data_IF_576765842304
#
_entry.id   IF_576765842304
#
_cell.length_a   1.000
_cell.length_b   1.000
_cell.length_c   1.000
_cell.angle_alpha   90.00
_cell.angle_beta   90.00
_cell.angle_gamma   90.00
#
_symmetry.space_group_name_H-M   'P 1'
#
loop_
_entity.id
_entity.type
_entity.pdbx_description
1 polymer ?
#
# COMPACT_ATOMS: atom_id res chain seq x y z
N UNK A 1 8.40 -9.04 -20.11
CA UNK A 1 6.80 -9.38 -20.73
C UNK A 1 5.91 -8.17 -19.92
N UNK A 2 4.76 -8.11 -20.69
CA UNK A 2 3.85 -7.04 -20.19
C UNK A 2 2.34 -7.44 -20.28
N UNK A 3 1.48 -7.73 -19.48
CA UNK A 3 0.38 -7.41 -19.50
C UNK A 3 -0.66 -6.33 -20.45
N UNK A 4 -1.66 -6.69 -21.27
CA UNK A 4 -2.31 -5.50 -21.86
C UNK A 4 -3.93 -5.66 -20.91
N UNK A 5 -4.23 -4.24 -20.17
CA UNK A 5 -5.24 -3.65 -19.45
C UNK A 5 -5.87 -3.02 -20.51
N UNK A 6 -7.77 -3.64 -20.54
CA UNK A 6 -8.61 -2.72 -21.79
C UNK A 6 -9.38 -1.64 -20.86
N UNK A 7 -8.84 -0.42 -20.34
CA UNK A 7 -10.48 0.58 -19.74
C UNK A 7 -11.05 0.86 -20.71
N UNK A 8 -12.47 1.07 -20.70
CA UNK A 8 -13.69 2.09 -21.37
C UNK A 8 -13.96 2.91 -20.58
N UNK A 9 -13.30 3.91 -21.26
CA UNK A 9 -13.43 5.29 -20.33
C UNK A 9 -14.87 6.12 -21.25
N UNK A 10 -15.27 7.70 -20.96
CA UNK A 10 -16.08 8.25 -21.58
C UNK A 10 -15.77 8.72 -22.94
N UNK A 11 -16.57 8.73 -23.99
CA UNK A 11 -16.19 8.98 -25.08
C UNK A 11 -15.33 10.71 -25.10
N UNK A 12 -16.32 11.84 -24.50
CA UNK A 12 -15.73 12.78 -24.34
C UNK A 12 -14.02 13.01 -23.47
N UNK A 13 -14.35 11.98 -22.67
CA UNK A 13 -12.32 12.07 -21.93
C UNK A 13 -11.94 11.78 -23.02
N UNK A 14 -11.81 10.59 -24.00
CA UNK A 14 -11.04 9.83 -24.71
C UNK A 14 -10.76 11.22 -26.14
N UNK A 15 -11.75 11.74 -25.94
CA UNK A 15 -11.57 13.05 -27.04
C UNK A 15 -10.52 14.04 -26.35
N UNK A 16 -10.99 14.58 -25.13
CA UNK A 16 -9.58 15.27 -24.89
C UNK A 16 -8.42 14.88 -24.49
N UNK A 17 -8.23 13.51 -24.03
CA UNK A 17 -7.18 13.01 -24.03
C UNK A 17 -6.28 12.92 -25.92
N UNK A 18 -7.29 12.40 -26.28
CA UNK A 18 -6.04 12.40 -27.97
C UNK A 18 -5.88 14.15 -28.39
N UNK A 19 -6.64 14.85 -27.93
CA UNK A 19 -6.45 16.31 -28.48
C UNK A 19 -4.96 16.95 -27.90
N UNK A 20 -4.81 16.46 -26.27
CA UNK A 20 -3.57 16.32 -25.36
C UNK A 20 -2.29 15.69 -25.46
N UNK A 21 -2.29 14.49 -26.83
CA UNK A 21 -1.88 13.95 -26.73
C UNK A 21 -0.08 14.71 -26.87
N UNK A 22 -0.13 15.44 -27.69
CA UNK A 22 1.09 15.70 -27.68
C UNK A 22 1.88 16.92 -26.97
N UNK A 23 1.37 16.78 -25.59
CA UNK A 23 1.60 17.35 -24.19
C UNK A 23 1.68 16.23 -23.02
N UNK A 24 0.81 15.27 -23.42
CA UNK A 24 0.94 14.57 -22.03
C UNK A 24 1.28 12.63 -22.90
N UNK A 25 2.11 11.66 -22.86
CA UNK A 25 1.98 10.23 -22.66
C UNK A 25 1.13 9.75 -21.61
N UNK A 26 0.03 9.73 -22.08
CA UNK A 26 -0.92 9.12 -21.20
C UNK A 26 -1.00 7.92 -20.91
N UNK A 27 0.13 7.05 -21.30
CA UNK A 27 0.29 5.52 -21.07
C UNK A 27 1.10 5.23 -20.00
N UNK A 28 1.86 5.93 -19.64
CA UNK A 28 3.12 6.74 -18.56
C UNK A 28 2.53 7.41 -17.41
N UNK A 29 1.61 8.25 -17.75
CA UNK A 29 0.67 8.83 -16.70
C UNK A 29 0.04 7.73 -16.43
N UNK A 30 -0.88 6.97 -16.92
CA UNK A 30 -1.67 5.81 -16.12
C UNK A 30 -1.13 4.71 -15.48
N UNK A 31 0.19 4.49 -16.29
CA UNK A 31 0.91 3.23 -15.44
C UNK A 31 1.17 3.79 -14.00
N UNK A 32 1.68 5.45 -14.10
CA UNK A 32 2.02 5.68 -12.84
C UNK A 32 1.33 5.73 -11.66
N UNK A 33 0.26 6.53 -12.20
CA UNK A 33 -1.18 6.82 -11.27
C UNK A 33 -1.73 5.44 -10.83
N UNK A 34 -1.75 3.63 -11.40
CA UNK A 34 -1.98 2.59 -11.54
C UNK A 34 -0.90 2.12 -10.04
N UNK A 35 0.60 2.73 -10.22
CA UNK A 35 1.25 2.10 -9.26
C UNK A 35 1.72 2.75 -8.31
N UNK A 36 1.13 3.83 -8.11
CA UNK A 36 1.05 4.32 -7.50
C UNK A 36 0.08 4.41 -5.98
N UNK A 37 -1.28 4.17 -6.64
CA UNK A 37 -2.15 3.25 -5.91
C UNK A 37 -2.30 2.18 -5.75
N UNK A 38 -1.73 1.25 -6.43
CA UNK A 38 -1.71 0.08 -5.60
C UNK A 38 -0.39 -0.41 -4.96
N UNK A 39 0.55 0.59 -4.90
CA UNK A 39 1.42 0.58 -3.46
C UNK A 39 0.98 1.39 -2.32
N UNK A 40 -0.16 2.33 -2.60
CA UNK A 40 -0.63 2.84 -1.31
C UNK A 40 -1.70 1.44 -0.67
N UNK A 41 -2.41 1.15 -1.32
CA UNK A 41 -3.37 0.43 -0.74
C UNK A 41 -2.70 -1.14 -0.32
N UNK A 42 -1.62 -1.08 -1.14
CA UNK A 42 -0.89 -2.93 -0.65
C UNK A 42 -0.46 -2.52 0.86
N UNK A 43 0.28 -1.06 1.21
CA UNK A 43 0.48 -1.12 2.61
C UNK A 43 -0.62 -0.91 3.58
N UNK A 44 -1.88 -0.33 2.87
CA UNK A 44 -2.69 -0.40 4.11
C UNK A 44 -3.39 -1.79 4.44
N UNK A 45 -3.31 -2.67 3.41
CA UNK A 45 -3.74 -3.82 3.64
C UNK A 45 -2.37 -4.47 3.98
N UNK A 46 -1.11 -4.12 4.52
CA UNK A 46 -0.71 -5.29 5.15
C UNK A 46 -0.26 -4.38 6.97
N UNK A 47 -0.94 -3.22 6.67
CA UNK A 47 -0.88 -2.77 8.30
C UNK A 47 -2.03 -3.65 8.61
N UNK A 48 -3.35 -3.58 8.27
CA UNK A 48 -4.46 -4.10 8.86
C UNK A 48 -4.08 -6.05 9.02
N UNK A 49 -3.23 -6.20 8.27
CA UNK A 49 -2.82 -7.56 8.60
C UNK A 49 -2.35 -7.78 9.69
N UNK A 50 -1.46 -7.02 10.06
CA UNK A 50 -0.38 -7.12 10.99
C UNK A 50 -1.41 -6.70 12.30
N UNK A 51 -2.07 -6.01 12.12
CA UNK A 51 -2.85 -5.46 13.00
C UNK A 51 -4.13 -6.22 13.90
N UNK A 52 -4.50 -7.44 13.25
CA UNK A 52 -4.95 -8.72 13.34
C UNK A 52 -4.03 -9.57 13.58
N UNK A 53 -3.12 -9.64 13.64
CA UNK A 53 -2.24 -11.04 13.67
C UNK A 53 -1.75 -10.29 15.52
N UNK A 54 -1.51 -8.84 15.57
CA UNK A 54 -1.43 -8.59 17.06
C UNK A 54 -2.68 -8.84 17.45
N UNK A 55 -4.02 -8.47 17.38
CA UNK A 55 -5.38 -8.70 17.95
C UNK A 55 -5.26 -9.84 18.72
N UNK A 56 -4.78 -11.09 17.76
CA UNK A 56 -5.09 -12.48 17.59
C UNK A 56 -4.21 -12.94 18.89
N UNK A 57 -2.97 -11.98 19.33
CA UNK A 57 -2.00 -12.34 20.12
C UNK A 57 -2.73 -12.11 21.70
N UNK A 58 -2.32 -13.01 22.58
CA UNK A 58 -3.00 -13.31 24.38
C UNK A 58 -2.32 -11.93 24.57
N UNK A 59 -2.89 -10.93 25.38
CA UNK A 59 -2.71 -10.14 25.96
C UNK A 59 -2.07 -9.98 27.44
N UNK A 60 -0.36 -9.84 27.09
CA UNK A 60 0.55 -9.82 28.46
C UNK A 60 -0.04 -9.70 29.97
N UNK A 61 0.20 -9.78 30.92
CA UNK A 61 0.03 -8.99 32.04
C UNK A 61 0.99 -7.69 32.08
N UNK A 62 0.10 -6.65 32.65
CA UNK A 62 0.83 -5.39 32.53
C UNK A 62 2.32 -5.25 33.34
N UNK A 63 3.27 -4.89 32.86
CA UNK A 63 4.67 -4.81 33.11
C UNK A 63 5.23 -5.88 32.64
N UNK A 64 4.83 -7.12 32.07
CA UNK A 64 5.97 -8.35 32.01
C UNK A 64 6.92 -8.38 30.82
N UNK A 65 6.85 -6.91 29.88
CA UNK A 65 8.26 -6.43 28.98
C UNK A 65 8.74 -5.24 29.95
N UNK A 66 8.62 -4.67 30.99
CA UNK A 66 9.36 -4.05 32.18
C UNK A 66 10.23 -5.04 32.74
N UNK A 67 9.57 -6.29 33.26
CA UNK A 67 10.55 -7.35 34.30
C UNK A 67 10.99 -7.97 33.15
N UNK A 68 11.15 -8.55 31.68
CA UNK A 68 12.02 -8.85 31.34
C UNK A 68 13.26 -7.97 30.63
N UNK A 69 12.89 -6.70 30.32
CA UNK A 69 14.29 -6.13 29.81
C UNK A 69 15.14 -5.33 30.96
N UNK A 70 13.97 -5.72 32.59
CA UNK A 70 14.91 -5.72 33.94
C UNK A 70 16.12 -6.86 34.26
N UNK A 71 15.79 -8.02 33.95
CA UNK A 71 16.29 -8.97 34.47
C UNK A 71 17.39 -9.43 33.20
N UNK A 72 17.01 -9.00 32.09
CA UNK A 72 18.07 -8.89 30.81
C UNK A 72 19.34 -8.21 31.07
N UNK A 73 19.05 -6.75 31.82
CA UNK A 73 19.90 -5.76 32.19
C UNK A 73 21.04 -6.00 33.47
N UNK A 74 20.08 -6.89 34.34
CA UNK A 74 20.33 -7.00 35.63
C UNK A 74 21.30 -8.34 35.22
N UNK A 75 21.65 -9.52 34.27
CA UNK A 75 22.04 -10.68 34.28
C UNK A 75 23.78 -10.11 33.59
N UNK A 76 24.25 -9.17 33.37
CA UNK A 76 25.39 -8.79 32.42
C UNK A 76 25.76 -7.86 33.46
#
# INVERSE_FOLDING_TARGET
>A
MGDVISIRVPSRLKEKMEALKDRVKWSKEIRKFIEKKVKELWREKVLEEIDKVIEQLPEVPKGTVTKYVREDRDSN
#
